data_IF_350318191624
#
_entry.id   IF_350318191624
#
_cell.length_a   1.000
_cell.length_b   1.000
_cell.length_c   1.000
_cell.angle_alpha   90.00
_cell.angle_beta   90.00
_cell.angle_gamma   90.00
#
_symmetry.space_group_name_H-M   'P 1'
#
loop_
_entity.id
_entity.type
_entity.pdbx_description
1 polymer ?
#
# COMPACT_ATOMS: atom_id res chain seq x y z
N UNK A 1 0.37 -23.34 18.45
CA UNK A 1 0.31 -22.12 17.08
C UNK A 1 -0.72 -21.16 17.54
N UNK A 2 -0.60 -20.04 18.56
CA UNK A 2 -1.73 -19.28 18.41
C UNK A 2 -1.76 -18.02 17.10
N UNK A 3 -3.32 -18.42 16.65
CA UNK A 3 -3.19 -17.18 15.10
C UNK A 3 -4.39 -15.96 16.56
N UNK A 4 -4.13 -15.09 16.03
CA UNK A 4 -4.66 -13.97 16.59
C UNK A 4 -5.63 -13.37 15.58
N UNK A 5 -6.53 -13.24 15.96
CA UNK A 5 -8.07 -12.28 15.03
C UNK A 5 -7.69 -10.66 15.98
N UNK A 6 -7.78 -9.90 15.14
CA UNK A 6 -7.78 -8.66 15.10
C UNK A 6 -8.55 -7.76 14.49
N UNK A 7 -9.60 -6.93 14.87
CA UNK A 7 -10.36 -6.39 14.58
C UNK A 7 -9.75 -5.09 15.40
N UNK A 8 -9.52 -4.19 13.76
CA UNK A 8 -8.88 -2.57 13.96
C UNK A 8 -10.02 -1.87 13.67
N UNK A 9 -11.16 -2.02 13.27
CA UNK A 9 -12.35 -1.25 12.83
C UNK A 9 -13.07 -0.38 13.64
N UNK A 10 -13.18 -0.12 15.03
CA UNK A 10 -13.68 0.21 16.18
C UNK A 10 -14.91 0.07 16.03
N UNK A 11 -15.61 0.97 16.18
CA UNK A 11 -17.20 1.44 16.43
C UNK A 11 -17.55 1.34 14.44
N UNK A 12 -16.77 2.34 14.34
CA UNK A 12 -17.27 2.91 12.81
C UNK A 12 -17.92 1.94 11.81
N UNK A 13 -16.77 0.88 11.30
CA UNK A 13 -17.12 -0.28 10.80
C UNK A 13 -17.41 -1.37 11.39
N UNK A 14 -18.89 -1.81 11.25
CA UNK A 14 -19.81 -3.17 11.87
C UNK A 14 -19.34 -4.10 10.90
N UNK A 15 -19.51 -3.93 9.45
CA UNK A 15 -19.72 -4.84 8.40
C UNK A 15 -18.18 -5.86 8.11
N UNK A 16 -17.68 -6.35 8.03
CA UNK A 16 -16.72 -7.07 7.23
C UNK A 16 -16.63 -6.81 5.73
N UNK A 17 -17.46 -6.51 4.80
CA UNK A 17 -17.47 -6.39 3.75
C UNK A 17 -16.80 -5.17 3.40
N UNK A 18 -17.23 -4.00 3.95
CA UNK A 18 -16.41 -2.98 4.22
C UNK A 18 -15.13 -2.71 4.82
N UNK A 19 -14.53 -3.45 4.89
CA UNK A 19 -13.15 -3.42 5.63
C UNK A 19 -12.11 -4.62 4.97
N UNK A 20 -10.72 -3.47 5.06
CA UNK A 20 -9.55 -4.52 4.69
C UNK A 20 -9.02 -5.64 5.61
N UNK A 21 -9.13 -6.92 4.79
CA UNK A 21 -9.00 -8.08 5.88
C UNK A 21 -6.84 -8.01 4.97
N UNK A 22 -6.31 -8.20 6.17
CA UNK A 22 -4.81 -9.21 6.03
C UNK A 22 -4.49 -10.54 6.68
N UNK A 23 -4.31 -11.48 6.03
CA UNK A 23 -3.79 -12.67 6.72
C UNK A 23 -2.40 -12.68 6.98
N UNK A 24 -2.09 -12.69 7.90
CA UNK A 24 -0.52 -13.13 8.42
C UNK A 24 -0.20 -13.98 8.49
N UNK A 25 1.32 -14.61 9.01
CA UNK A 25 1.25 -15.63 9.99
C UNK A 25 0.95 -15.41 11.36
N UNK A 26 0.61 -14.59 12.08
CA UNK A 26 0.34 -14.33 13.13
C UNK A 26 -1.00 -14.75 13.35
N UNK A 27 -1.63 -14.28 12.25
CA UNK A 27 -3.18 -14.24 12.34
C UNK A 27 -4.08 -13.34 11.36
N UNK A 28 -5.20 -13.13 11.89
CA UNK A 28 -5.93 -12.35 10.58
C UNK A 28 -6.16 -10.73 11.18
N UNK A 29 -6.00 -9.60 10.67
CA UNK A 29 -6.53 -8.28 11.12
C UNK A 29 -7.22 -7.79 10.11
N UNK A 30 -8.33 -6.96 10.52
CA UNK A 30 -9.30 -6.84 9.72
C UNK A 30 -8.91 -5.13 10.53
N UNK A 31 -8.75 -4.06 9.26
CA UNK A 31 -8.56 -2.72 9.19
C UNK A 31 -9.59 -2.20 8.32
N UNK A 32 -9.44 -0.46 9.13
CA UNK A 32 -10.66 0.55 8.30
C UNK A 32 -9.94 0.97 7.04
N UNK A 33 -10.72 0.94 5.98
CA UNK A 33 -11.13 1.06 4.43
C UNK A 33 -10.13 2.66 4.47
N UNK A 34 -10.14 3.24 5.35
CA UNK A 34 -9.68 4.67 5.29
C UNK A 34 -7.76 5.15 5.18
N UNK A 35 -7.09 3.71 5.86
CA UNK A 35 -5.58 4.05 5.37
C UNK A 35 -5.19 2.37 4.93
N UNK A 36 -4.74 2.62 3.62
CA UNK A 36 -4.32 1.11 3.06
C UNK A 36 -3.23 0.50 4.20
N UNK A 37 -2.82 -0.47 4.07
CA UNK A 37 -1.98 -1.29 4.66
C UNK A 37 -0.57 -1.11 3.40
N UNK A 38 0.36 -1.01 4.22
CA UNK A 38 1.86 -0.82 3.83
C UNK A 38 1.87 -2.32 2.52
N UNK A 39 2.14 -2.12 1.57
CA UNK A 39 2.48 -3.43 0.76
C UNK A 39 3.36 -4.12 1.07
N UNK A 40 4.02 -4.95 1.34
CA UNK A 40 5.17 -5.65 1.39
C UNK A 40 5.06 -6.72 0.79
N UNK A 41 6.70 -6.84 0.76
CA UNK A 41 7.88 -7.89 -0.71
C UNK A 41 7.36 -9.46 -0.55
N UNK A 42 6.88 -9.66 0.81
CA UNK A 42 6.24 -11.04 1.33
C UNK A 42 4.82 -11.06 1.31
N UNK A 43 4.42 -12.51 0.84
CA UNK A 43 2.98 -12.79 0.34
C UNK A 43 1.83 -12.38 1.29
N UNK A 44 1.75 -11.66 1.27
CA UNK A 44 0.07 -11.12 2.25
C UNK A 44 -0.49 -9.77 1.09
N UNK A 45 -0.75 -10.43 0.38
CA UNK A 45 -1.62 -9.15 0.13
C UNK A 45 -3.28 -9.01 0.67
N UNK A 46 -3.02 -8.20 0.71
CA UNK A 46 -4.71 -7.76 1.02
C UNK A 46 -5.76 -8.08 0.71
N UNK A 47 -6.43 -8.03 1.43
CA UNK A 47 -8.34 -9.13 1.03
C UNK A 47 -9.18 -7.57 1.34
N UNK A 48 -9.88 -7.80 0.15
CA UNK A 48 -11.28 -6.78 -0.56
C UNK A 48 -12.49 -7.29 -0.55
N UNK A 49 -13.73 -6.64 -0.29
CA UNK A 49 -14.79 -7.15 -0.98
C UNK A 49 -14.95 -6.24 -2.24
N UNK A 50 -15.58 -7.20 -2.96
CA UNK A 50 -15.47 -6.57 -4.56
C UNK A 50 -17.23 -6.69 -4.55
N UNK A 51 -17.64 -5.91 -4.50
CA UNK A 51 -19.20 -5.16 -4.38
C UNK A 51 -20.12 -5.38 -5.67
N UNK A 52 -19.30 -5.77 -6.69
CA UNK A 52 -20.04 -5.93 -7.87
C UNK A 52 -19.80 -6.99 -8.39
N UNK A 53 -19.00 -8.25 -8.07
CA UNK A 53 -18.70 -9.95 -8.07
C UNK A 53 -19.56 -10.25 -6.99
N UNK A 54 -19.70 -9.66 -5.88
CA UNK A 54 -19.97 -10.15 -4.52
C UNK A 54 -19.22 -11.39 -3.81
N UNK A 55 -18.15 -10.98 -3.92
CA UNK A 55 -17.03 -12.15 -3.20
C UNK A 55 -15.97 -11.12 -3.07
N UNK A 56 -15.35 -11.74 -1.94
CA UNK A 56 -13.98 -11.84 -1.55
C UNK A 56 -13.38 -11.95 -2.82
N UNK A 57 -11.73 -11.13 -2.77
CA UNK A 57 -10.68 -11.18 -4.08
C UNK A 57 -9.32 -10.34 -2.70
N UNK A 58 -8.34 -11.09 -3.35
CA UNK A 58 -7.15 -9.96 -3.81
C UNK A 58 -7.10 -8.79 -4.30
N UNK A 59 -6.38 -7.91 -3.87
CA UNK A 59 -6.36 -6.72 -4.57
C UNK A 59 -5.47 -7.09 -6.39
N UNK A 60 -5.72 -6.45 -7.18
CA UNK A 60 -4.90 -6.21 -8.43
C UNK A 60 -4.18 -6.15 -8.16
N UNK A 61 -3.05 -6.59 -9.26
CA UNK A 61 -1.39 -5.51 -9.67
C UNK A 61 -1.89 -4.56 -9.97
N UNK A 62 -2.40 -3.93 -10.97
CA UNK A 62 -2.68 -2.70 -11.16
C UNK A 62 -3.48 -1.73 -9.82
N UNK A 63 -4.04 -2.06 -9.08
CA UNK A 63 -4.89 -1.68 -7.97
C UNK A 63 -3.73 -1.20 -6.74
N UNK A 64 -2.48 -2.31 -6.81
CA UNK A 64 -1.33 -1.92 -5.81
C UNK A 64 -0.39 -0.92 -6.19
N UNK A 65 -0.33 -0.92 -7.55
CA UNK A 65 0.46 -0.18 -8.30
C UNK A 65 -0.14 1.28 -7.94
N UNK A 66 -1.37 1.91 -8.08
CA UNK A 66 -2.03 2.84 -7.80
C UNK A 66 -2.24 3.06 -6.54
N UNK A 67 -2.02 2.22 -5.50
CA UNK A 67 -1.67 2.29 -4.12
C UNK A 67 -0.19 2.97 -3.79
N UNK A 68 0.56 2.67 -4.47
CA UNK A 68 2.00 3.19 -5.21
C UNK A 68 1.92 4.66 -5.80
N UNK A 69 0.90 5.08 -6.07
CA UNK A 69 0.88 6.30 -7.06
C UNK A 69 1.83 6.09 -8.34
N UNK A 70 1.91 5.30 -8.59
CA UNK A 70 2.64 4.84 -10.16
C UNK A 70 1.94 5.37 -11.17
N UNK A 71 1.97 6.16 -12.42
CA UNK A 71 1.49 6.31 -13.29
C UNK A 71 0.17 5.06 -13.85
N UNK A 72 -0.72 6.00 -14.47
CA UNK A 72 -1.92 4.49 -15.29
C UNK A 72 -1.30 3.98 -16.41
N UNK A 73 -0.18 4.86 -16.92
CA UNK A 73 0.52 4.83 -17.87
C UNK A 73 1.94 3.44 -17.68
N UNK A 74 2.22 3.80 -16.63
CA UNK A 74 3.27 2.35 -15.54
C UNK A 74 3.02 0.94 -16.11
N UNK A 75 3.22 0.10 -17.02
CA UNK A 75 3.43 -1.19 -17.26
C UNK A 75 3.52 -2.07 -16.15
N UNK A 76 3.05 -3.15 -16.01
CA UNK A 76 3.13 -4.20 -14.78
C UNK A 76 3.61 -4.90 -15.74
N UNK A 77 5.18 -5.70 -15.38
CA UNK A 77 5.65 -7.08 -16.31
C UNK A 77 5.84 -7.92 -15.34
N UNK A 78 5.77 -9.17 -15.81
CA UNK A 78 6.13 -10.35 -14.99
C UNK A 78 4.95 -11.19 -14.39
N UNK A 79 4.69 -12.17 -14.17
CA UNK A 79 3.64 -12.65 -12.68
C UNK A 79 2.73 -11.91 -11.71
N UNK A 80 2.26 -12.09 -11.75
CA UNK A 80 1.02 -11.35 -10.73
C UNK A 80 2.03 -11.24 -9.08
N UNK A 81 2.67 -12.33 -8.69
CA UNK A 81 3.32 -12.77 -7.58
C UNK A 81 4.62 -11.67 -7.90
N UNK A 82 5.41 -11.61 -8.75
CA UNK A 82 6.87 -10.86 -9.14
C UNK A 82 6.25 -9.37 -9.05
N UNK A 83 5.28 -9.06 -9.75
CA UNK A 83 4.54 -7.30 -9.40
C UNK A 83 4.13 -7.33 -7.69
N UNK A 84 3.63 -7.86 -7.10
CA UNK A 84 3.52 -7.36 -6.07
C UNK A 84 4.43 -7.74 -5.05
N UNK A 85 5.72 -8.65 -5.14
CA UNK A 85 6.62 -8.40 -4.62
C UNK A 85 7.98 -7.28 -4.89
N UNK A 86 8.02 -6.49 -6.29
CA UNK A 86 8.29 -5.65 -6.56
C UNK A 86 8.14 -4.11 -6.21
N UNK A 87 6.13 -4.40 -5.92
CA UNK A 87 5.61 -3.30 -5.43
C UNK A 87 5.70 -3.19 -4.14
N UNK A 88 5.96 -3.79 -3.26
CA UNK A 88 6.50 -4.57 -1.59
C UNK A 88 7.66 -3.77 -1.78
N UNK A 89 8.47 -3.72 -2.41
CA UNK A 89 9.63 -3.31 -2.66
C UNK A 89 9.86 -1.77 -3.15
N UNK A 90 8.98 -1.14 -3.30
CA UNK A 90 8.89 -0.03 -3.51
C UNK A 90 8.55 1.44 -2.54
N UNK A 91 9.04 2.81 -3.38
CA UNK A 91 8.41 3.86 -2.39
C UNK A 91 7.41 4.34 -3.13
N UNK A 92 6.71 5.16 -1.99
CA UNK A 92 5.15 5.41 -2.85
C UNK A 92 5.93 6.50 -3.59
N UNK A 93 5.45 7.12 -4.93
CA UNK A 93 6.31 7.78 -5.76
C UNK A 93 6.16 8.89 -5.80
N UNK A 94 4.78 9.52 -5.18
CA UNK A 94 4.22 10.73 -4.85
C UNK A 94 4.83 11.29 -3.88
N UNK A 95 5.21 10.23 -2.46
CA UNK A 95 5.86 10.86 -1.29
C UNK A 95 7.67 10.66 -1.15
N UNK A 96 8.27 10.13 -2.35
CA UNK A 96 9.39 10.13 -2.81
C UNK A 96 10.01 11.26 -3.90
N UNK A 97 8.74 11.85 -4.56
CA UNK A 97 8.95 13.02 -4.91
C UNK A 97 9.05 14.07 -4.27
N UNK A 98 7.90 14.45 -3.27
CA UNK A 98 8.00 15.47 -2.53
C UNK A 98 9.03 15.41 -1.07
N UNK A 99 9.66 14.18 -0.77
CA UNK A 99 11.23 14.51 -0.63
C UNK A 99 12.07 14.18 -1.49
N UNK A 100 12.36 14.16 -2.43
CA UNK A 100 13.41 14.86 -3.74
C UNK A 100 13.44 16.22 -3.67
N UNK A 101 12.17 17.09 -3.95
CA UNK A 101 11.63 18.36 -4.45
C UNK A 101 12.09 19.10 -2.93
N UNK A 102 11.94 18.56 -1.98
CA UNK A 102 12.37 19.12 -0.73
C UNK A 102 13.55 19.00 -0.34
N UNK A 103 14.54 18.10 -0.68
CA UNK A 103 16.06 17.51 -0.70
C UNK A 103 16.84 18.63 -1.64
N UNK A 104 16.09 18.63 -2.73
CA UNK A 104 16.58 19.64 -3.69
C UNK A 104 16.73 21.22 -3.41
N UNK A 105 15.53 21.41 -2.64
CA UNK A 105 15.29 23.02 -2.24
C UNK A 105 16.40 23.41 -1.18
N UNK A 106 16.43 22.70 -0.60
CA UNK A 106 17.29 22.67 0.75
C UNK A 106 18.73 22.95 0.33
N UNK A 107 19.21 21.70 -0.90
CA UNK A 107 21.01 22.21 -1.14
C UNK A 107 21.08 22.91 -2.05
N UNK A 108 19.90 23.53 -2.55
CA UNK A 108 20.03 25.00 -3.04
C UNK A 108 20.16 26.42 -2.42
N UNK A 109 19.68 26.40 -1.40
CA UNK A 109 19.63 27.21 -0.24
C UNK A 109 20.68 26.97 0.35
N UNK A 110 21.25 25.73 0.39
CA UNK A 110 23.05 26.06 1.43
C UNK A 110 24.00 26.63 0.52
N UNK A 111 23.64 26.33 -0.75
CA UNK A 111 24.82 26.45 -1.93
C UNK A 111 24.93 28.18 -2.53
N UNK A 112 23.62 28.46 -1.89
CA UNK A 112 23.56 30.27 -1.97
C UNK A 112 24.00 30.97 -0.50
N UNK A 113 23.92 30.14 0.21
CA UNK A 113 24.64 30.64 1.45
C UNK A 113 26.06 30.77 1.75
N UNK A 114 26.22 29.49 0.97
CA UNK A 114 27.75 29.29 1.12
C UNK A 114 28.56 30.09 -0.04
N UNK A 115 27.80 30.58 -0.62
CA UNK A 115 27.91 31.70 -2.14
C UNK A 115 28.63 33.30 -1.42
N UNK A 116 28.49 33.57 -0.27
CA UNK A 116 28.77 34.35 0.40
C UNK A 116 29.93 35.05 0.62
#
# INVERSE_FOLDING_TARGET
>A
LYQKFEWNCGTDVTDIHDAIIQVRQSGIRVKRPTYYPALVAIVNTPIIYDKKKQHFRYITPREAANLQNFDKRFKCVGTDKQIYRQLGNSVNATILKKLGKKLFSFEIDQCESDGE
#
